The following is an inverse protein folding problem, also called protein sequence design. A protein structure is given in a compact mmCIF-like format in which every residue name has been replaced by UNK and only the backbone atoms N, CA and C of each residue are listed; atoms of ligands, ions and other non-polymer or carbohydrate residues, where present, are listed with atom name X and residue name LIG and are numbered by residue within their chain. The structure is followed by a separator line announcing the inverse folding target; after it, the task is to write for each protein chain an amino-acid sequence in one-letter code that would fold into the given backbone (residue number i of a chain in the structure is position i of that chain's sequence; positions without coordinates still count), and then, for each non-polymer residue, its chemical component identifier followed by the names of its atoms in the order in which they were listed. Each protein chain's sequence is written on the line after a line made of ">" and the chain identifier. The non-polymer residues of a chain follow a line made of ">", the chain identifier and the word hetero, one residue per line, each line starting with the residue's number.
data_IF_543585015458
#
_entry.id   IF_543585015458
#
_cell.length_a   1.000
_cell.length_b   1.000
_cell.length_c   1.000
_cell.angle_alpha   90.00
_cell.angle_beta   90.00
_cell.angle_gamma   90.00
#
_symmetry.space_group_name_H-M   'P 1'
#
loop_
_entity.id
_entity.type
_entity.pdbx_description
1 polymer ?
#
# COMPACT_ATOMS: atom_id res chain seq x y z
N UNK A 1 6.86 -15.04 -0.24
CA UNK A 1 6.94 -14.15 0.95
C UNK A 1 7.38 -12.94 0.82
N UNK A 2 7.55 -11.92 1.26
CA UNK A 2 8.26 -10.01 1.46
C UNK A 2 8.22 -10.08 2.41
N UNK A 3 8.89 -9.81 3.76
CA UNK A 3 9.10 -9.12 4.63
C UNK A 3 9.85 -8.16 5.12
N UNK A 4 10.12 -7.32 5.88
CA UNK A 4 10.91 -6.21 6.07
C UNK A 4 12.05 -5.96 4.95
N UNK A 5 11.25 -5.73 3.90
CA UNK A 5 11.94 -5.23 2.53
C UNK A 5 12.03 -3.88 1.87
N UNK A 6 12.65 -3.82 1.33
CA UNK A 6 12.48 -2.36 0.36
C UNK A 6 12.72 -2.84 -1.09
N UNK A 7 11.68 -3.13 -2.01
CA UNK A 7 11.39 -3.28 -3.69
C UNK A 7 11.50 -1.74 -4.64
N UNK A 8 12.05 -1.84 -4.97
CA UNK A 8 11.98 -0.69 -6.02
C UNK A 8 12.85 -0.21 -7.09
N UNK A 9 12.17 0.60 -8.04
CA UNK A 9 12.80 0.90 -9.51
C UNK A 9 12.90 -0.04 -10.61
N UNK A 10 11.81 -0.43 -10.97
CA UNK A 10 11.28 -0.75 -11.81
C UNK A 10 10.89 -0.45 -13.74
N UNK A 11 11.44 -0.83 -14.51
CA UNK A 11 11.05 -0.27 -15.61
C UNK A 11 9.78 -0.95 -16.23
N UNK A 12 9.27 -1.95 -15.94
CA UNK A 12 7.65 -2.40 -16.34
C UNK A 12 7.57 -2.29 -14.47
N UNK A 13 6.32 -3.60 -14.40
CA UNK A 13 5.67 -3.67 -13.11
C UNK A 13 6.62 -3.78 -11.94
N UNK A 14 6.58 -3.75 -10.94
CA UNK A 14 7.36 -4.24 -9.40
C UNK A 14 7.32 -5.75 -9.46
N UNK A 15 6.30 -5.86 -8.97
CA UNK A 15 5.63 -6.91 -8.39
C UNK A 15 4.78 -7.86 -9.46
N UNK A 16 4.44 -8.49 -9.89
CA UNK A 16 3.84 -9.64 -10.79
C UNK A 16 3.58 -11.01 -10.27
N UNK A 17 2.28 -11.18 -9.85
CA UNK A 17 1.48 -12.52 -9.04
C UNK A 17 0.16 -12.67 -9.77
N UNK A 18 0.46 -14.08 -10.65
CA UNK A 18 -0.38 -14.47 -11.21
C UNK A 18 -0.77 -16.01 -10.62
N UNK A 19 -2.18 -16.48 -10.58
CA UNK A 19 -2.83 -17.86 -9.36
C UNK A 19 -1.58 -18.25 -8.45
N UNK A 20 -1.30 -17.12 -7.47
CA UNK A 20 -0.15 -17.63 -6.97
C UNK A 20 -0.08 -16.94 -5.45
N UNK A 21 0.08 -17.48 -4.31
CA UNK A 21 -0.21 -16.98 -3.16
C UNK A 21 0.89 -16.20 -2.65
N UNK A 22 0.80 -14.60 -2.60
CA UNK A 22 1.81 -13.56 -1.95
C UNK A 22 1.50 -13.09 -0.97
N UNK A 23 2.19 -13.26 0.42
CA UNK A 23 1.94 -12.62 1.45
C UNK A 23 3.63 -11.36 1.56
N UNK A 24 2.55 -10.19 1.45
CA UNK A 24 3.87 -9.00 1.57
C UNK A 24 3.43 -8.13 3.06
N UNK A 25 4.68 -8.14 4.00
CA UNK A 25 4.11 -6.98 5.13
C UNK A 25 5.61 -6.21 5.96
N UNK A 26 5.39 -5.46 6.78
CA UNK A 26 6.27 -4.63 7.08
C UNK A 26 7.70 -4.12 5.94
N UNK A 27 6.84 -3.59 4.67
CA UNK A 27 7.94 -4.00 3.59
C UNK A 27 7.11 -2.37 2.52
N UNK A 28 8.36 -1.49 1.95
CA UNK A 28 8.52 -0.41 0.78
C UNK A 28 8.49 -1.05 -0.30
N UNK A 29 7.35 -0.87 -0.98
CA UNK A 29 7.41 -0.79 -2.72
C UNK A 29 6.90 -0.14 -3.16
N UNK A 30 8.05 0.33 -4.41
CA UNK A 30 7.93 1.71 -4.87
C UNK A 30 8.52 2.09 -6.06
N UNK A 31 8.16 3.04 -6.86
CA UNK A 31 8.61 3.29 -7.88
C UNK A 31 8.77 2.42 -9.63
N UNK A 32 7.86 2.14 -10.20
CA UNK A 32 7.81 1.64 -11.25
C UNK A 32 7.38 1.90 -12.76
N UNK A 33 7.51 2.17 -13.26
CA UNK A 33 7.14 2.16 -14.89
C UNK A 33 5.70 1.68 -15.00
N UNK A 34 5.01 0.34 -15.17
CA UNK A 34 3.89 0.21 -14.67
C UNK A 34 3.45 -0.02 -13.52
N UNK A 35 2.49 -0.72 -13.50
CA UNK A 35 1.89 -1.13 -11.83
C UNK A 35 3.05 -1.47 -10.32
N UNK A 36 2.82 -0.96 -9.66
CA UNK A 36 3.77 -1.63 -8.43
C UNK A 36 3.49 -2.78 -7.91
N UNK A 37 2.22 -3.19 -8.45
CA UNK A 37 1.48 -4.65 -8.04
C UNK A 37 0.92 -4.81 -9.33
N UNK A 38 0.75 -5.85 -9.97
CA UNK A 38 -0.02 -6.56 -10.83
C UNK A 38 -0.22 -7.72 -10.78
N UNK A 39 -2.13 -8.17 -9.91
CA UNK A 39 -2.37 -9.40 -9.34
C UNK A 39 -3.32 -9.52 -10.88
N UNK A 40 -3.26 -11.48 -10.88
CA UNK A 40 -4.15 -11.81 -11.53
C UNK A 40 -4.81 -13.36 -10.97
N UNK A 41 -5.41 -13.23 -10.23
CA UNK A 41 -6.22 -14.27 -9.79
C UNK A 41 -5.08 -14.74 -8.16
N UNK A 42 -5.80 -15.39 -7.54
CA UNK A 42 -5.18 -16.19 -6.04
C UNK A 42 -5.09 -15.25 -5.27
N UNK A 43 -4.28 -15.47 -4.47
CA UNK A 43 -4.17 -14.82 -3.07
C UNK A 43 -3.09 -13.88 -2.51
N UNK A 44 -3.05 -12.60 -2.44
CA UNK A 44 -2.67 -11.49 -2.29
C UNK A 44 -2.98 -10.94 -0.62
N UNK A 45 -1.89 -10.93 0.35
CA UNK A 45 -1.99 -10.02 1.84
C UNK A 45 -1.15 -9.28 1.88
N UNK A 46 -1.76 -8.08 2.08
CA UNK A 46 -0.03 -6.78 2.71
C UNK A 46 -0.91 -6.50 3.66
N UNK A 47 -0.01 -6.14 4.55
CA UNK A 47 0.04 -5.88 6.15
C UNK A 47 1.04 -4.43 6.82
N UNK A 48 0.82 -3.16 6.45
CA UNK A 48 1.97 -2.62 7.31
C UNK A 48 2.59 -2.19 5.70
N UNK A 49 2.34 -1.90 5.01
CA UNK A 49 3.36 -1.87 3.84
C UNK A 49 2.72 -0.44 2.99
N UNK A 50 3.89 0.22 2.78
CA UNK A 50 3.80 1.49 1.81
C UNK A 50 4.09 1.13 0.69
N UNK A 51 3.13 1.31 -0.36
CA UNK A 51 3.15 1.02 -1.73
C UNK A 51 2.46 2.33 -2.44
N UNK A 52 3.80 2.93 -3.06
CA UNK A 52 4.04 3.96 -3.71
C UNK A 52 4.60 4.00 -5.04
N UNK A 53 3.72 5.17 -6.16
CA UNK A 53 3.99 5.24 -7.31
C UNK A 53 4.96 6.41 -7.92
N UNK A 54 5.79 7.15 -7.41
CA UNK A 54 6.47 8.50 -7.92
C UNK A 54 7.82 8.41 -9.12
N UNK A 55 7.61 7.04 -10.07
CA UNK A 55 8.60 6.69 -10.93
C UNK A 55 8.21 8.10 -12.15
N UNK A 56 9.44 9.08 -12.62
CA UNK A 56 9.53 9.84 -13.10
C UNK A 56 10.29 9.86 -14.58
N UNK A 57 10.71 8.59 -14.67
CA UNK A 57 11.30 8.02 -15.97
C UNK A 57 10.13 7.76 -17.47
N UNK A 58 9.06 7.83 -17.27
CA UNK A 58 8.31 7.44 -18.21
C UNK A 58 7.03 7.96 -17.67
N UNK A 59 6.26 8.12 -18.66
CA UNK A 59 4.58 8.16 -18.42
C UNK A 59 4.13 7.33 -18.04
N UNK A 60 3.27 7.23 -16.79
CA UNK A 60 2.87 6.24 -15.60
C UNK A 60 1.43 6.24 -16.12
N UNK A 61 0.63 5.08 -17.06
CA UNK A 61 -0.75 5.48 -17.21
C UNK A 61 -1.30 3.74 -16.40
N UNK A 62 -0.68 3.02 -15.84
CA UNK A 62 -1.35 1.75 -14.81
C UNK A 62 -1.63 2.45 -13.32
N UNK A 63 -2.74 1.48 -13.06
CA UNK A 63 -2.85 2.08 -11.32
C UNK A 63 -1.70 1.54 -10.63
N UNK A 64 -1.42 1.85 -9.00
CA UNK A 64 -0.74 1.28 -8.30
C UNK A 64 -0.59 -0.16 -8.04
N UNK A 65 -2.06 -0.36 -8.24
CA UNK A 65 -2.49 -2.00 -8.27
C UNK A 65 -3.35 -2.11 -9.18
N UNK A 66 -2.52 -2.90 -10.29
CA UNK A 66 -3.54 -3.34 -11.11
C UNK A 66 -3.77 -4.99 -10.78
N UNK A 67 -5.62 -5.02 -11.06
CA UNK A 67 -6.03 -6.42 -10.25
C UNK A 67 -7.14 -6.76 -11.82
N UNK A 68 -6.96 -8.20 -11.87
CA UNK A 68 -7.93 -8.67 -12.61
C UNK A 68 -8.36 -10.17 -11.85
N UNK A 69 -9.93 -10.66 -12.69
CA UNK A 69 -10.37 -11.38 -11.64
C UNK A 69 -10.82 -11.08 -10.06
N UNK A 70 -11.13 -9.99 -10.06
CA UNK A 70 -11.17 -9.45 -8.60
C UNK A 70 -13.00 -10.20 -9.05
N UNK A 71 -14.02 -10.05 -9.40
CA UNK A 71 -15.35 -10.13 -9.13
C UNK A 71 -15.59 -11.19 -9.43
N UNK A 72 -17.16 -11.82 -8.89
CA UNK A 72 -17.39 -13.40 -9.17
C UNK A 72 -17.84 -13.43 -10.61
N UNK A 73 -17.99 -12.18 -11.51
CA UNK A 73 -18.76 -12.45 -13.05
C UNK A 73 -16.97 -12.36 -13.60
N UNK A 74 -16.23 -12.50 -13.29
CA UNK A 74 -14.62 -12.47 -14.05
C UNK A 74 -14.00 -14.13 -14.16
N UNK A 75 -14.96 -14.92 -13.27
CA UNK A 75 -15.32 -16.25 -13.30
C UNK A 75 -15.73 -17.26 -14.64
N UNK A 76 -14.83 -17.67 -15.19
CA UNK A 76 -14.99 -18.55 -16.19
C UNK A 76 -15.64 -20.00 -15.93
N UNK A 77 -16.43 -20.58 -16.41
CA UNK A 77 -16.57 -22.04 -15.57
C UNK A 77 -15.24 -22.55 -16.08
N UNK A 78 -14.64 -23.18 -15.01
CA UNK A 78 -13.53 -23.81 -15.30
C UNK A 78 -12.02 -23.11 -15.06
N UNK A 79 -12.15 -21.42 -15.09
CA UNK A 79 -11.36 -20.54 -15.09
C UNK A 79 -10.72 -20.75 -14.14
N UNK A 80 -9.31 -19.30 -13.95
CA UNK A 80 -8.61 -19.53 -12.88
C UNK A 80 -9.29 -18.77 -11.71
N UNK A 81 -8.46 -19.06 -10.48
CA UNK A 81 -9.05 -18.98 -9.28
C UNK A 81 -9.76 -17.38 -9.34
N UNK A 82 -10.65 -16.62 -8.59
CA UNK A 82 -10.76 -15.24 -8.44
C UNK A 82 -9.65 -14.89 -7.11
N UNK A 83 -9.30 -13.49 -7.73
CA UNK A 83 -8.27 -12.85 -6.69
C UNK A 83 -8.93 -12.50 -5.47
N UNK A 84 -8.65 -13.08 -3.80
CA UNK A 84 -8.43 -12.54 -2.74
C UNK A 84 -7.02 -11.49 -2.65
N UNK A 85 -7.37 -10.35 -2.35
CA UNK A 85 -7.04 -9.61 -1.70
C UNK A 85 -7.16 -8.76 -0.46
N UNK A 86 -6.16 -8.44 0.59
CA UNK A 86 -5.85 -7.97 1.45
C UNK A 86 -5.45 -6.94 1.84
N UNK A 87 -5.64 -5.48 2.05
CA UNK A 87 -4.13 -4.51 2.34
C UNK A 87 -4.86 -4.02 3.43
N UNK A 88 -4.33 -3.95 4.79
CA UNK A 88 -4.55 -3.83 5.94
C UNK A 88 -3.27 -2.88 6.54
N UNK A 89 -3.52 -1.92 7.25
CA UNK A 89 -2.67 -0.98 7.45
C UNK A 89 -1.90 -0.42 6.98
N UNK A 90 -1.96 -0.13 5.06
CA UNK A 90 -1.18 0.17 3.95
C UNK A 90 -1.47 1.00 3.34
N UNK A 91 -0.20 2.28 3.03
CA UNK A 91 -0.36 2.71 2.52
C UNK A 91 -0.19 2.69 0.56
N UNK A 92 -1.47 3.30 0.28
CA UNK A 92 -1.25 3.12 -1.54
C UNK A 92 -1.31 4.91 -2.40
N UNK A 93 -0.64 5.16 -2.50
CA UNK A 93 -0.18 6.35 -3.29
C UNK A 93 0.47 7.10 -4.24
N UNK A 94 0.20 7.86 -4.82
CA UNK A 94 1.31 8.01 -6.14
C UNK A 94 0.70 9.28 -6.94
N UNK A 95 1.35 9.20 -8.39
CA UNK A 95 1.12 10.26 -9.14
C UNK A 95 -0.10 9.36 -10.19
N UNK A 96 -0.55 8.33 -10.60
CA UNK A 96 -2.14 7.65 -10.19
C UNK A 96 -2.94 6.94 -9.67
N UNK A 97 -3.77 6.33 -10.24
CA UNK A 97 -4.90 6.22 -9.28
C UNK A 97 -4.37 5.09 -8.53
N UNK A 98 -4.94 4.61 -7.25
CA UNK A 98 -4.47 3.38 -6.64
C UNK A 98 -4.94 1.97 -6.98
N UNK A 99 -6.31 1.97 -7.64
CA UNK A 99 -6.59 0.89 -8.37
C UNK A 99 -7.23 0.84 -9.39
N UNK A 100 -7.75 0.23 -10.23
CA UNK A 100 -8.19 0.52 -11.61
C UNK A 100 -9.97 0.83 -10.84
N UNK A 101 -10.30 1.26 -12.03
CA UNK A 101 -12.00 1.82 -11.90
C UNK A 101 -12.69 0.44 -12.06
N UNK A 102 -13.08 0.29 -11.33
CA UNK A 102 -13.91 -1.56 -11.20
C UNK A 102 -14.72 -1.78 -10.00
N UNK A 103 -16.34 -2.26 -10.44
CA UNK A 103 -17.04 -2.39 -9.23
C UNK A 103 -16.36 -3.87 -8.42
N UNK A 104 -16.08 -3.38 -7.10
CA UNK A 104 -15.54 -4.59 -5.97
C UNK A 104 -16.31 -5.16 -5.22
N UNK A 105 -17.95 -4.55 -5.51
CA UNK A 105 -19.08 -5.18 -5.00
C UNK A 105 -19.22 -7.10 -5.25
N UNK A 106 -19.52 -7.28 -3.96
CA UNK A 106 -19.22 -8.63 -3.62
C UNK A 106 -17.80 -9.35 -4.34
N UNK A 107 -17.04 -8.50 -4.12
CA UNK A 107 -15.53 -9.48 -4.35
C UNK A 107 -14.88 -9.98 -3.31
N UNK A 108 -13.65 -10.05 -3.15
CA UNK A 108 -12.61 -10.99 -2.23
C UNK A 108 -11.57 -9.82 -2.01
N UNK A 109 -11.64 -8.56 -2.36
CA UNK A 109 -11.00 -8.03 -1.96
C UNK A 109 -11.11 -6.79 -1.11
N UNK A 110 -10.40 -6.31 -0.21
CA UNK A 110 -10.56 -5.72 1.05
C UNK A 110 -9.03 -4.73 0.94
N UNK A 111 -9.98 -3.45 1.89
CA UNK A 111 -9.02 -2.17 1.94
C UNK A 111 -9.53 -1.64 3.60
N UNK A 112 -8.33 -2.07 4.42
CA UNK A 112 -8.62 -2.30 5.98
C UNK A 112 -7.81 -1.33 6.93
N UNK A 113 -8.13 -0.03 7.16
CA UNK A 113 -7.09 1.10 8.05
C UNK A 113 -5.97 1.42 6.89
N UNK A 114 -6.37 1.70 5.45
CA UNK A 114 -5.49 2.15 4.23
C UNK A 114 -5.62 3.30 4.24
N UNK A 115 -4.27 4.08 4.09
CA UNK A 115 -4.56 5.27 3.36
C UNK A 115 -4.67 5.69 1.72
N UNK A 116 -5.55 6.37 1.07
CA UNK A 116 -5.36 6.61 0.04
C UNK A 116 -5.84 8.23 -0.47
N UNK A 117 -4.88 8.34 -1.82
CA UNK A 117 -5.21 9.84 -2.00
C UNK A 117 -6.44 10.07 -2.91
N UNK A 118 -7.34 8.66 -3.59
CA UNK A 118 -8.42 9.52 -3.80
C UNK A 118 -9.69 9.36 -2.79
N UNK A 119 -10.50 10.17 -3.23
CA UNK A 119 -12.10 10.32 -2.65
C UNK A 119 -12.66 9.09 -2.64
N UNK A 120 -13.67 8.81 -2.18
CA UNK A 120 -14.38 7.95 -1.49
C UNK A 120 -15.09 7.87 -0.32
N UNK A 121 -16.05 6.54 -0.08
CA UNK A 121 -16.84 6.73 1.07
C UNK A 121 -16.20 4.72 1.40
N UNK A 122 -16.06 4.40 2.78
CA UNK A 122 -16.08 3.18 2.83
C UNK A 122 -17.57 2.37 3.23
N UNK A 123 -16.89 1.10 2.62
CA UNK A 123 -18.61 0.15 2.25
C UNK A 123 -17.83 -1.19 2.88
N UNK A 124 -18.33 -2.10 1.96
CA UNK A 124 -18.03 -3.60 2.11
C UNK A 124 -16.02 -3.87 1.77
N UNK A 125 -15.97 -2.94 1.07
CA UNK A 125 -14.51 -3.59 0.45
C UNK A 125 -13.33 -2.30 1.28
N UNK A 126 -13.66 -1.09 1.57
CA UNK A 126 -12.93 -0.11 2.56
C UNK A 126 -13.44 -0.25 3.73
N UNK A 127 -12.50 -0.39 4.50
CA UNK A 127 -13.26 -0.28 5.78
C UNK A 127 -11.97 0.11 6.99
N UNK A 128 -12.50 1.91 7.38
CA UNK A 128 -11.59 2.61 7.89
C UNK A 128 -10.83 2.96 7.70
N UNK A 129 -11.00 3.17 6.34
CA UNK A 129 -10.20 4.12 5.14
C UNK A 129 -9.61 5.39 5.22
N UNK A 130 -8.63 5.91 5.27
CA UNK A 130 -8.46 6.89 5.08
C UNK A 130 -8.23 7.79 3.82
N UNK A 131 -9.62 8.35 3.39
CA UNK A 131 -9.65 8.66 2.19
C UNK A 131 -9.00 10.54 2.16
N UNK A 132 -8.65 10.44 0.60
CA UNK A 132 -7.88 12.12 -0.01
C UNK A 132 -6.95 12.10 1.71
N UNK A 133 -6.13 11.51 1.98
CA UNK A 133 -5.25 11.35 2.78
C UNK A 133 -3.92 11.66 2.37
N UNK A 134 -3.18 12.40 2.54
CA UNK A 134 -2.01 12.52 2.73
C UNK A 134 -0.79 12.13 3.65
N UNK A 135 0.28 11.58 2.98
CA UNK A 135 1.24 10.81 4.02
C UNK A 135 2.53 12.04 4.57
N UNK A 136 2.16 13.03 3.91
CA UNK A 136 3.55 13.74 4.38
C UNK A 136 4.56 13.06 4.26
N UNK A 137 5.18 12.12 2.93
CA UNK A 137 6.50 11.45 2.78
C UNK A 137 7.76 12.24 3.11
N UNK A 138 8.93 12.30 3.83
CA UNK A 138 10.03 13.21 3.65
C UNK A 138 10.95 13.42 2.14
N UNK A 139 10.41 12.60 1.34
CA UNK A 139 11.40 13.44 0.01
C UNK A 139 10.08 12.43 -1.20
N UNK A 140 9.91 12.71 -2.30
CA UNK A 140 8.65 12.38 -3.67
C UNK A 140 9.99 12.52 -4.89
N UNK A 141 11.06 12.92 -4.94
CA UNK A 141 11.76 12.86 -5.93
C UNK A 141 11.76 14.42 -6.63
N UNK A 142 11.07 15.86 -5.78
CA UNK A 142 10.84 16.88 -6.26
C UNK A 142 12.28 17.48 -6.13
N UNK A 143 12.84 16.95 -5.20
CA UNK A 143 14.55 17.73 -4.87
C UNK A 143 15.92 16.99 -5.10
N UNK A 144 16.15 16.65 -6.16
CA UNK A 144 17.33 15.69 -6.41
C UNK A 144 17.46 14.11 -6.55
N UNK A 145 15.98 13.87 -7.17
CA UNK A 145 15.88 12.68 -7.15
C UNK A 145 15.57 11.91 -6.08
N UNK A 146 16.15 12.69 -5.07
CA UNK A 146 16.28 12.12 -3.77
C UNK A 146 14.54 11.17 -3.34
N UNK A 147 14.49 9.99 -2.80
CA UNK A 147 12.99 9.45 -2.70
C UNK A 147 13.29 9.00 -0.68
N UNK A 148 12.25 9.26 -0.13
CA UNK A 148 12.31 8.11 1.16
C UNK A 148 10.43 8.63 1.63
N UNK A 149 9.57 7.22 2.09
CA UNK A 149 8.59 7.26 1.75
C UNK A 149 8.61 7.31 3.44
N UNK A 150 9.21 7.56 4.27
CA UNK A 150 8.98 7.30 5.89
C UNK A 150 8.13 8.87 6.09
N UNK A 151 7.58 8.55 6.82
CA UNK A 151 6.43 10.12 7.23
C UNK A 151 7.19 11.11 7.62
N UNK A 152 7.28 12.22 7.22
CA UNK A 152 8.15 13.64 7.20
C UNK A 152 7.35 14.17 8.15
N UNK A 153 6.25 14.53 8.74
CA UNK A 153 5.67 15.59 9.13
C UNK A 153 4.88 15.12 10.25
N UNK A 154 4.66 15.70 11.26
CA UNK A 154 3.67 15.05 12.47
C UNK A 154 1.82 15.54 11.66
N UNK A 155 1.87 16.38 10.67
CA UNK A 155 0.48 16.26 10.05
C UNK A 155 -0.14 15.55 9.11
N UNK A 156 0.67 14.29 9.34
CA UNK A 156 0.28 12.95 8.29
C UNK A 156 -0.81 12.50 8.48
N UNK A 157 -1.71 12.44 7.80
CA UNK A 157 -3.09 11.59 7.93
C UNK A 157 -2.74 9.87 8.44
N UNK A 158 -1.76 9.39 8.03
CA UNK A 158 -1.43 7.93 8.45
C UNK A 158 -0.96 7.66 10.09
N UNK A 159 -0.63 9.13 11.07
CA UNK A 159 -0.29 8.56 12.07
C UNK A 159 -1.92 8.21 13.17
N UNK A 160 -1.43 7.02 13.26
CA UNK A 160 -2.21 6.73 14.86
C UNK A 160 -3.77 6.62 13.63
N UNK A 161 -3.87 5.80 12.91
CA UNK A 161 -5.03 5.89 12.06
C UNK A 161 -4.73 4.17 11.78
N UNK A 162 -3.82 3.50 12.10
CA UNK A 162 -3.90 1.89 11.71
C UNK A 162 -4.34 1.56 12.77
N UNK A 163 -4.98 0.18 12.33
CA UNK A 163 -5.48 -0.99 13.44
C UNK A 163 -4.78 -1.69 14.27
N UNK A 164 -4.90 -1.68 15.73
CA UNK A 164 -3.67 -2.27 16.33
C UNK A 164 -3.97 -3.78 16.48
N UNK A 165 -4.81 -4.57 15.25
CA UNK A 165 -5.30 -5.94 15.62
C UNK A 165 -4.66 -6.43 14.34
N UNK A 166 -4.04 -5.64 13.19
CA UNK A 166 -2.62 -6.20 12.57
C UNK A 166 -1.25 -5.57 13.24
N UNK A 167 -1.28 -4.92 14.70
CA UNK A 167 0.06 -4.85 14.78
C UNK A 167 0.78 -5.51 15.74
N UNK A 168 0.39 -7.14 15.87
CA UNK A 168 0.46 -8.10 16.61
C UNK A 168 2.12 -8.78 16.46
N UNK A 169 2.85 -9.30 17.25
CA UNK A 169 3.81 -10.35 16.62
C UNK A 169 3.74 -10.54 15.37
N UNK A 170 4.48 -10.74 14.57
CA UNK A 170 5.93 -10.04 14.09
C UNK A 170 5.73 -8.94 13.94
N UNK A 171 4.55 -8.27 14.34
CA UNK A 171 4.07 -7.00 13.43
C UNK A 171 4.05 -5.60 14.16
N UNK A 172 4.28 -5.76 15.35
CA UNK A 172 4.62 -5.03 16.83
C UNK A 172 5.69 -4.25 16.43
N UNK A 173 6.52 -4.47 15.40
CA UNK A 173 7.73 -3.19 15.23
C UNK A 173 7.40 -2.98 13.44
N UNK A 174 8.16 -1.56 13.15
CA UNK A 174 8.11 -1.16 12.33
C UNK A 174 9.09 -1.84 11.45
N UNK A 175 9.22 -1.37 10.01
CA UNK A 175 10.31 -2.04 9.19
C UNK A 175 11.94 -1.09 9.54
N UNK A 176 12.21 -0.63 10.48
CA UNK A 176 13.38 0.23 11.36
C UNK A 176 13.19 -0.19 12.90
N UNK A 177 12.02 -1.33 13.04
CA UNK A 177 12.63 -1.97 14.68
C UNK A 177 11.87 -0.74 15.76
N UNK A 178 11.51 0.22 15.30
CA UNK A 178 10.41 1.13 16.50
C UNK A 178 8.84 0.03 16.68
N UNK A 179 9.09 0.67 17.82
CA UNK A 179 7.43 -0.21 18.37
C UNK A 179 6.05 0.74 17.86
N UNK A 180 4.91 -0.05 17.40
CA UNK A 180 3.73 0.32 17.21
C UNK A 180 2.91 0.11 18.37
N UNK A 181 3.06 0.46 19.55
CA UNK A 181 2.50 0.45 20.73
C UNK A 181 1.77 0.93 21.41
N UNK A 182 1.57 2.09 21.29
CA UNK A 182 0.60 3.13 21.57
C UNK A 182 -0.18 3.90 20.69
N UNK A 183 0.40 3.83 19.24
CA UNK A 183 -0.44 4.33 18.33
C UNK A 183 0.32 3.61 16.88
N UNK A 184 -0.76 2.99 16.24
CA UNK A 184 0.05 2.65 15.37
C UNK A 184 -0.56 3.31 13.84
N UNK A 185 0.31 3.46 13.22
CA UNK A 185 0.91 4.51 12.21
C UNK A 185 0.43 3.50 10.67
N UNK A 186 -0.38 3.65 9.73
CA UNK A 186 -0.65 3.29 8.19
C UNK A 186 0.50 3.62 7.74
N UNK A 187 1.26 2.19 7.30
CA UNK A 187 2.36 1.77 6.11
C UNK A 187 3.48 1.27 6.82
N UNK A 188 4.42 0.70 6.14
CA UNK A 188 5.78 0.44 6.55
C UNK A 188 6.75 0.61 7.51
N UNK A 189 6.38 2.29 8.05
CA UNK A 189 7.42 3.03 9.04
C UNK A 189 6.10 3.29 9.79
N UNK A 190 6.20 3.67 11.16
CA UNK A 190 5.96 4.35 12.33
C UNK A 190 6.94 6.23 12.29
N UNK A 191 6.07 6.99 12.45
CA UNK A 191 6.34 8.08 13.19
C UNK A 191 6.86 8.50 13.91
N UNK A 192 8.34 8.95 13.82
CA UNK A 192 9.13 9.47 15.05
C UNK A 192 9.57 11.12 14.99
N UNK A 193 8.97 11.61 15.75
CA UNK A 193 9.23 13.16 15.74
C UNK A 193 10.68 12.90 16.22
N UNK A 194 11.31 14.23 15.00
CA UNK A 194 12.41 14.93 15.16
C UNK A 194 12.43 16.07 17.09
N UNK A 195 13.80 15.29 17.35
CA UNK A 195 13.69 16.04 18.35
C UNK A 195 14.46 17.84 18.04
N UNK A 196 13.89 18.71 18.26
CA UNK A 196 14.12 20.19 17.86
C UNK A 196 15.35 19.95 19.19
N UNK A 197 16.58 20.74 18.91
CA UNK A 197 17.47 20.95 19.46
C UNK A 197 17.29 22.07 20.19
N UNK A 198 17.51 22.08 21.51
CA UNK A 198 16.71 23.23 22.25
C UNK A 198 17.93 24.03 22.23
N UNK A 199 18.02 25.20 21.74
CA UNK A 199 18.67 26.13 21.37
C UNK A 199 19.18 27.05 23.26
#
# INVERSE_FOLDING_TARGET
>A
EIANSRIRNSSGNLITSAYSRLNCWNSELSDAGGAILSLTGGIADFTHCTIVNYYFYDIITSPIVNMSYCAPADTISGGPALLRARFNNSILYGNTSEIPSIDLTGSHVYFRSCLLRSNGEDDDNFINTVWNGQPFFKATGEEHYYYDYRIGSDKSDAIGKGNPDFAIFPLDKDMYGNLRSTSVDIGAYQYIPQEIPEE
#
